data_IF_415394687271
#
_entry.id   IF_415394687271
#
_cell.length_a   1.000
_cell.length_b   1.000
_cell.length_c   1.000
_cell.angle_alpha   90.00
_cell.angle_beta   90.00
_cell.angle_gamma   90.00
#
_symmetry.space_group_name_H-M   'P 1'
#
loop_
_entity.id
_entity.type
_entity.pdbx_description
1 polymer ?
#
# COMPACT_ATOMS: atom_id res chain seq x y z
N UNK A 1 -6.19 -14.42 34.56
CA UNK A 1 -5.78 -14.84 33.28
C UNK A 1 -5.61 -14.21 32.15
N UNK A 2 -5.63 -13.05 32.17
CA UNK A 2 -4.75 -11.87 31.33
C UNK A 2 -3.36 -12.68 30.92
N UNK A 3 -2.60 -12.57 31.76
CA UNK A 3 -1.25 -12.49 31.79
C UNK A 3 -0.42 -14.08 30.75
N UNK A 4 -1.31 -15.05 30.51
CA UNK A 4 -0.84 -16.20 29.83
C UNK A 4 -1.33 -15.83 27.99
N UNK A 5 -2.01 -14.72 27.61
CA UNK A 5 -1.91 -14.48 25.77
C UNK A 5 -1.26 -13.17 25.56
N UNK A 6 -0.75 -13.16 26.61
CA UNK A 6 0.82 -12.03 26.20
C UNK A 6 2.35 -12.98 26.31
N UNK A 7 2.32 -14.14 26.25
CA UNK A 7 3.19 -14.72 26.09
C UNK A 7 3.21 -15.19 24.59
N UNK A 8 1.81 -15.21 23.74
CA UNK A 8 2.03 -15.56 22.39
C UNK A 8 2.36 -14.30 21.59
N UNK A 9 1.42 -13.35 22.18
CA UNK A 9 1.99 -12.31 21.21
C UNK A 9 3.17 -11.62 21.35
N UNK A 10 4.38 -12.56 20.19
CA UNK A 10 5.96 -12.24 20.22
C UNK A 10 5.33 -10.75 19.53
N UNK A 11 5.39 -9.30 20.06
CA UNK A 11 5.36 -8.18 18.97
C UNK A 11 7.17 -8.04 19.46
N UNK A 12 7.81 -8.86 18.83
CA UNK A 12 9.43 -8.18 18.97
C UNK A 12 9.26 -6.96 17.92
N UNK A 13 9.70 -5.44 18.32
CA UNK A 13 10.36 -4.30 18.54
C UNK A 13 11.72 -5.08 17.44
N UNK A 14 11.58 -5.91 16.78
CA UNK A 14 12.87 -6.24 15.96
C UNK A 14 12.85 -5.47 14.61
N UNK A 15 13.33 -4.22 15.15
CA UNK A 15 14.33 -3.65 14.09
C UNK A 15 13.41 -3.68 12.62
N UNK A 16 12.37 -2.80 12.62
CA UNK A 16 11.90 -1.76 11.63
C UNK A 16 13.45 -0.97 11.25
N UNK A 17 14.24 -1.32 10.35
CA UNK A 17 15.24 -0.19 10.02
C UNK A 17 13.91 1.13 10.14
N UNK A 18 14.84 1.96 11.64
CA UNK A 18 14.54 3.07 11.77
C UNK A 18 14.63 4.16 10.16
N UNK A 19 14.26 4.30 9.32
CA UNK A 19 14.13 5.18 8.06
C UNK A 19 14.31 6.16 9.08
N UNK A 20 16.05 6.70 8.53
CA UNK A 20 15.85 7.76 9.44
C UNK A 20 15.74 9.15 9.05
N UNK A 21 15.27 8.88 7.46
CA UNK A 21 15.11 10.02 6.24
C UNK A 21 13.62 10.33 7.16
N UNK A 22 12.72 9.82 8.19
CA UNK A 22 11.82 9.84 9.24
C UNK A 22 11.90 10.65 10.65
N UNK A 23 13.45 10.60 10.58
CA UNK A 23 13.73 11.25 11.83
C UNK A 23 13.22 12.42 12.24
N UNK A 24 12.53 13.07 13.30
CA UNK A 24 11.73 14.12 13.79
C UNK A 24 11.06 14.53 12.94
N UNK A 25 10.52 14.12 12.28
CA UNK A 25 9.09 14.01 11.26
C UNK A 25 8.20 13.14 11.65
N UNK A 26 6.95 14.02 11.30
CA UNK A 26 5.06 13.17 11.30
C UNK A 26 4.46 14.02 10.55
N UNK A 27 3.67 12.68 10.30
CA UNK A 27 2.10 13.03 8.89
C UNK A 27 0.90 13.24 9.76
N UNK A 28 0.01 14.09 9.39
CA UNK A 28 -0.89 14.57 10.57
C UNK A 28 -2.07 14.16 9.24
N UNK A 29 -1.96 14.56 7.86
CA UNK A 29 -2.96 14.24 7.11
C UNK A 29 -3.31 12.75 7.03
N UNK A 30 -4.40 12.77 6.73
CA UNK A 30 -5.31 11.10 6.40
C UNK A 30 -4.97 9.81 7.61
N UNK A 31 -4.84 10.76 8.94
CA UNK A 31 -4.31 10.09 10.24
C UNK A 31 -5.62 9.28 10.59
N UNK A 32 -5.54 7.57 10.41
CA UNK A 32 -6.72 6.92 10.94
C UNK A 32 -6.57 7.50 12.57
N UNK A 33 -6.27 7.88 13.28
CA UNK A 33 -6.45 8.54 15.29
C UNK A 33 -5.09 9.06 15.16
N UNK A 34 -5.46 9.87 16.51
CA UNK A 34 -4.59 10.63 16.89
C UNK A 34 -4.87 10.92 17.81
N UNK A 35 -3.57 10.06 19.13
CA UNK A 35 -4.21 10.26 20.93
C UNK A 35 -3.10 10.67 21.33
N UNK A 36 -2.91 10.57 22.38
CA UNK A 36 -2.06 10.62 23.69
C UNK A 36 -1.88 9.33 24.35
N UNK A 37 -0.14 8.32 23.81
CA UNK A 37 0.49 7.04 24.60
C UNK A 37 0.98 7.53 25.40
N UNK A 38 1.08 6.63 26.67
CA UNK A 38 2.43 6.99 27.66
C UNK A 38 3.76 5.92 27.05
N UNK A 39 3.65 4.76 26.01
CA UNK A 39 4.86 4.21 25.64
C UNK A 39 4.85 4.06 23.69
N UNK A 40 5.62 3.97 23.15
CA UNK A 40 5.40 3.05 22.42
C UNK A 40 4.27 2.16 22.15
N UNK A 41 4.63 0.81 22.64
CA UNK A 41 3.92 -0.15 23.08
C UNK A 41 2.16 0.26 22.82
N UNK A 42 1.72 0.84 23.31
CA UNK A 42 0.18 1.51 23.41
C UNK A 42 -0.24 1.80 21.73
N UNK A 43 0.90 2.48 21.20
CA UNK A 43 0.72 2.76 19.66
C UNK A 43 0.78 1.65 18.75
N UNK A 44 1.38 0.60 19.06
CA UNK A 44 1.84 -0.33 18.64
C UNK A 44 1.06 -1.46 18.72
N UNK A 45 0.41 -1.55 19.61
CA UNK A 45 -1.05 -2.61 20.36
C UNK A 45 -2.14 -2.03 19.73
N UNK A 46 -2.26 -0.76 19.40
CA UNK A 46 -3.64 -0.51 18.90
C UNK A 46 -3.79 -0.52 17.77
N UNK A 47 -2.32 -0.31 17.29
CA UNK A 47 -1.90 -0.04 15.61
C UNK A 47 -2.40 -1.65 14.75
N UNK A 48 -1.57 -2.47 15.58
CA UNK A 48 -1.73 -4.14 15.19
C UNK A 48 -3.17 -4.54 15.14
N UNK A 49 -4.39 -4.18 16.55
CA UNK A 49 -5.26 -4.43 16.94
C UNK A 49 -6.46 -3.67 15.45
N UNK A 50 -5.92 -2.78 15.07
CA UNK A 50 -6.81 -2.17 13.88
C UNK A 50 -5.90 -2.75 12.60
N UNK A 51 -7.00 -3.27 11.56
CA UNK A 51 -7.17 -4.01 10.39
C UNK A 51 -6.30 -3.01 9.59
N UNK A 52 -6.93 -1.93 9.71
CA UNK A 52 -5.81 -0.95 8.34
C UNK A 52 -5.17 -0.19 8.98
N UNK A 53 -4.33 -0.18 10.09
CA UNK A 53 -3.19 0.61 10.61
C UNK A 53 -1.94 -0.53 10.23
N UNK A 54 -0.99 0.16 9.20
CA UNK A 54 0.00 -0.42 8.80
C UNK A 54 0.96 0.46 9.23
N UNK A 55 0.63 1.73 9.84
CA UNK A 55 2.12 2.66 10.09
C UNK A 55 1.96 3.37 11.48
N UNK A 56 2.76 3.78 11.98
CA UNK A 56 2.06 4.90 12.86
C UNK A 56 3.64 6.03 13.46
N UNK A 57 3.51 7.09 13.72
CA UNK A 57 4.36 7.78 14.04
C UNK A 57 3.97 8.13 15.71
N UNK A 58 5.47 7.82 16.79
CA UNK A 58 5.33 8.47 18.29
C UNK A 58 6.22 9.73 18.29
N UNK A 59 6.33 10.39 18.92
CA UNK A 59 6.52 11.55 19.79
C UNK A 59 7.37 11.32 21.39
N UNK A 60 8.88 11.01 21.23
CA UNK A 60 9.08 10.01 22.69
C UNK A 60 9.34 11.22 23.63
N UNK A 61 9.19 12.99 23.38
CA UNK A 61 8.94 14.02 23.92
C UNK A 61 7.33 14.29 24.53
N UNK A 62 6.57 14.15 23.71
CA UNK A 62 4.85 14.34 23.91
C UNK A 62 3.76 13.64 24.42
N UNK A 63 4.43 12.32 24.05
CA UNK A 63 3.59 10.96 24.14
C UNK A 63 2.40 10.96 22.92
N UNK A 64 2.84 11.57 22.10
CA UNK A 64 1.99 11.34 20.76
C UNK A 64 2.12 10.63 19.92
N UNK A 65 0.85 9.74 19.69
CA UNK A 65 0.36 8.98 18.60
C UNK A 65 -0.29 8.75 17.94
N UNK A 66 -0.02 8.66 16.50
CA UNK A 66 -0.39 9.13 15.19
C UNK A 66 -0.43 7.80 14.41
N UNK A 67 -1.76 7.23 14.24
CA UNK A 67 -2.10 6.07 13.20
C UNK A 67 -1.90 6.49 12.21
N UNK A 68 -2.20 5.18 11.05
CA UNK A 68 -1.90 5.55 9.07
C UNK A 68 -2.14 4.01 8.85
N UNK A 69 -3.10 4.55 8.02
CA UNK A 69 -3.07 3.62 6.85
C UNK A 69 -2.20 3.08 5.78
N UNK A 70 -1.11 3.69 5.94
CA UNK A 70 -0.39 4.12 4.57
C UNK A 70 1.02 3.61 5.35
N UNK A 71 2.28 3.01 4.46
CA UNK A 71 3.33 2.55 5.09
C UNK A 71 4.27 3.39 4.93
N UNK A 72 3.87 5.19 4.39
CA UNK A 72 4.78 5.80 3.85
C UNK A 72 5.51 5.71 3.23
N UNK A 73 5.88 5.23 1.64
CA UNK A 73 6.73 5.04 0.47
C UNK A 73 7.36 5.99 0.05
N UNK A 74 6.80 7.19 0.09
CA UNK A 74 7.36 8.38 -0.63
C UNK A 74 7.21 9.49 0.04
N UNK A 75 8.20 10.48 -0.13
CA UNK A 75 8.55 11.26 1.30
C UNK A 75 7.88 12.83 0.21
N UNK A 76 6.67 13.25 1.32
CA UNK A 76 5.94 14.70 1.73
C UNK A 76 5.93 14.69 2.89
N UNK A 77 6.70 15.18 3.88
CA UNK A 77 6.06 15.42 5.06
C UNK A 77 6.01 16.56 5.71
N UNK A 78 5.06 16.87 6.86
CA UNK A 78 5.29 18.15 7.12
C UNK A 78 5.79 18.61 8.81
N UNK A 79 6.74 19.32 8.66
CA UNK A 79 7.65 19.95 9.74
C UNK A 79 8.53 18.97 10.26
N UNK A 80 9.63 19.57 10.05
CA UNK A 80 10.31 18.83 11.43
C UNK A 80 10.27 19.43 13.01
N UNK A 81 10.07 18.32 13.89
CA UNK A 81 10.12 18.55 14.71
C UNK A 81 10.81 17.40 15.94
N UNK A 82 11.56 18.01 17.22
CA UNK A 82 11.89 16.77 17.64
C UNK A 82 11.72 16.13 18.54
N UNK A 83 11.96 14.71 18.32
CA UNK A 83 11.19 12.96 18.82
C UNK A 83 10.14 12.72 18.08
N UNK A 84 10.21 12.93 17.09
CA UNK A 84 9.33 12.11 16.25
C UNK A 84 9.91 11.15 15.90
N UNK A 85 9.43 9.69 15.60
CA UNK A 85 9.70 8.90 15.48
C UNK A 85 8.68 7.89 14.31
N UNK A 86 9.33 7.08 13.20
CA UNK A 86 8.16 6.07 12.26
C UNK A 86 8.56 5.00 12.47
N UNK A 87 7.46 4.45 12.99
CA UNK A 87 7.20 2.20 12.91
C UNK A 87 6.22 1.99 11.58
N UNK A 88 6.58 0.54 11.60
CA UNK A 88 5.96 -0.39 10.60
C UNK A 88 5.02 -0.82 11.58
N UNK A 89 3.69 -1.07 11.01
CA UNK A 89 3.06 -2.76 11.96
C UNK A 89 2.92 -3.22 11.33
N UNK A 90 4.12 -4.54 11.44
CA UNK A 90 4.40 -5.75 10.98
C UNK A 90 3.60 -6.53 11.90
N UNK A 91 3.05 -7.74 11.93
CA UNK A 91 3.44 -8.85 12.73
C UNK A 91 4.13 -9.73 11.91
N UNK A 92 5.29 -10.48 12.67
CA UNK A 92 6.41 -11.63 12.98
C UNK A 92 6.83 -11.92 11.50
N UNK A 93 7.78 -11.76 11.21
CA UNK A 93 8.83 -12.53 10.48
C UNK A 93 8.28 -14.06 10.45
N UNK A 94 7.85 -14.22 8.63
CA UNK A 94 7.77 -15.37 8.39
C UNK A 94 6.55 -15.84 7.03
N UNK A 95 5.47 -14.34 7.03
CA UNK A 95 4.73 -14.24 5.74
C UNK A 95 5.00 -13.64 4.55
N UNK A 96 5.74 -12.74 5.09
CA UNK A 96 6.24 -12.02 3.90
C UNK A 96 7.97 -11.97 3.80
N UNK A 97 8.65 -11.63 2.95
CA UNK A 97 10.04 -11.59 2.38
C UNK A 97 9.89 -10.00 3.31
N UNK A 98 11.36 -9.93 3.13
CA UNK A 98 12.41 -8.76 4.33
C UNK A 98 11.55 -7.47 3.38
N UNK A 99 11.56 -6.29 3.59
CA UNK A 99 10.92 -5.38 2.73
C UNK A 99 9.60 -5.14 1.98
N UNK A 100 8.79 -6.11 1.89
CA UNK A 100 7.54 -6.32 1.70
C UNK A 100 6.13 -5.62 2.93
N UNK A 101 5.03 -5.37 2.39
CA UNK A 101 4.06 -4.72 2.95
C UNK A 101 3.33 -5.67 3.26
N UNK A 102 2.97 -6.13 4.51
CA UNK A 102 1.76 -7.42 4.59
C UNK A 102 0.57 -7.13 5.20
N UNK A 103 -0.60 -7.08 4.30
CA UNK A 103 -1.94 -7.30 4.57
C UNK A 103 -2.41 -8.52 5.17
N UNK A 104 -3.09 -8.44 6.56
CA UNK A 104 -3.30 -9.87 6.89
C UNK A 104 -4.91 -10.39 6.64
N UNK A 105 -5.60 -9.32 6.07
CA UNK A 105 -6.97 -9.34 5.50
C UNK A 105 -6.94 -10.69 4.73
N UNK A 106 -6.37 -10.19 3.70
CA UNK A 106 -6.34 -11.14 2.23
C UNK A 106 -4.79 -11.64 2.10
N UNK A 107 -3.99 -11.93 2.82
CA UNK A 107 -3.20 -12.72 3.54
C UNK A 107 -2.03 -12.06 2.43
N UNK A 108 -2.11 -11.00 1.56
CA UNK A 108 -1.23 -10.59 0.60
C UNK A 108 -0.11 -9.96 0.86
N UNK A 109 0.97 -10.12 0.39
CA UNK A 109 2.73 -9.32 0.32
C UNK A 109 2.61 -8.36 -0.35
N UNK A 110 2.89 -7.13 -0.54
CA UNK A 110 3.29 -5.84 -1.32
C UNK A 110 4.41 -4.92 -1.75
N UNK A 111 5.02 -4.73 -2.50
CA UNK A 111 6.00 -3.82 -2.36
C UNK A 111 5.57 -2.35 -3.49
N UNK A 112 5.73 -1.01 -2.95
CA UNK A 112 5.56 0.08 -4.18
C UNK A 112 6.91 -0.28 -4.67
N UNK A 113 7.32 -0.25 -6.36
CA UNK A 113 8.26 -0.36 -6.78
C UNK A 113 8.07 1.39 -6.58
N UNK A 114 9.44 2.34 -6.37
CA UNK A 114 9.67 3.91 -6.67
C UNK A 114 9.15 3.82 -7.58
N UNK A 115 8.77 5.49 -8.13
CA UNK A 115 7.95 5.95 -8.80
C UNK A 115 8.67 5.95 -10.26
N UNK A 116 8.34 4.75 -11.11
CA UNK A 116 9.01 4.66 -12.81
C UNK A 116 7.83 4.89 -13.16
N UNK A 117 7.90 6.00 -14.19
CA UNK A 117 6.84 6.21 -15.13
C UNK A 117 7.66 5.77 -15.95
N UNK A 118 6.59 4.57 -16.11
CA UNK A 118 6.72 3.60 -17.67
C UNK A 118 5.58 3.67 -18.83
N UNK A 119 6.11 3.92 -19.85
CA UNK A 119 5.39 4.15 -21.52
C UNK A 119 4.57 2.60 -21.48
N UNK A 120 3.30 2.83 -22.13
CA UNK A 120 2.64 2.16 -22.29
C UNK A 120 3.12 0.82 -23.49
N UNK A 121 3.39 2.38 -24.39
CA UNK A 121 4.45 1.41 -25.37
C UNK A 121 4.61 -0.26 -25.43
N UNK A 122 5.62 0.10 -24.29
CA UNK A 122 6.53 -1.20 -23.89
C UNK A 122 6.09 -2.17 -23.10
N UNK A 123 4.84 -1.87 -22.03
CA UNK A 123 4.47 -2.84 -21.68
C UNK A 123 5.75 -3.23 -20.54
N UNK A 124 6.23 -2.29 -19.96
CA UNK A 124 7.80 -2.82 -19.07
C UNK A 124 7.38 -2.50 -18.14
N UNK A 125 6.66 -3.94 -17.45
CA UNK A 125 6.29 -3.47 -15.65
C UNK A 125 7.08 -4.46 -15.80
N UNK A 126 7.76 -4.23 -14.44
CA UNK A 126 8.69 -5.52 -14.00
C UNK A 126 8.91 -5.64 -12.59
N UNK A 127 8.04 -6.76 -12.16
CA UNK A 127 7.98 -7.59 -10.92
C UNK A 127 8.51 -9.08 -10.81
N UNK A 128 9.84 -8.60 -10.33
CA UNK A 128 10.87 -10.13 -10.15
C UNK A 128 10.26 -11.03 -9.76
N UNK A 129 9.97 -12.41 -9.62
CA UNK A 129 9.30 -13.27 -8.53
C UNK A 129 8.24 -12.72 -7.97
N UNK A 130 7.00 -11.91 -8.64
CA UNK A 130 6.33 -11.76 -8.29
C UNK A 130 5.24 -11.14 -9.27
N UNK A 131 4.04 -10.89 -8.88
CA UNK A 131 3.16 -10.14 -10.03
C UNK A 131 2.71 -8.81 -10.14
N UNK A 132 2.40 -8.07 -11.03
CA UNK A 132 1.79 -6.85 -11.11
C UNK A 132 0.55 -6.88 -10.40
N UNK A 133 0.18 -5.53 -9.68
CA UNK A 133 -1.14 -5.76 -8.77
C UNK A 133 -2.48 -6.41 -9.42
N UNK A 134 -3.18 -7.60 -8.89
CA UNK A 134 -4.33 -7.84 -9.54
C UNK A 134 -5.46 -7.05 -9.09
N UNK A 135 -6.73 -6.83 -9.39
CA UNK A 135 -7.61 -6.48 -9.12
C UNK A 135 -9.13 -7.27 -9.28
N UNK A 136 -9.57 -8.37 -8.79
CA UNK A 136 -10.65 -9.01 -8.70
C UNK A 136 -11.72 -9.20 -7.99
N UNK A 137 -11.35 -8.24 -7.13
CA UNK A 137 -12.99 -8.45 -5.85
C UNK A 137 -13.14 -7.14 -5.69
N UNK A 138 -14.27 -6.67 -4.71
CA UNK A 138 -14.77 -5.19 -4.54
C UNK A 138 -13.76 -5.24 -3.23
N UNK A 139 -13.22 -6.14 -2.60
CA UNK A 139 -12.93 -6.46 -1.15
C UNK A 139 -10.97 -5.76 -1.56
N UNK A 140 -10.62 -6.96 -2.50
CA UNK A 140 -9.39 -6.06 -2.98
C UNK A 140 -9.09 -4.52 -3.65
N UNK A 141 -10.33 -4.11 -4.15
CA UNK A 141 -10.40 -3.00 -4.84
C UNK A 141 -10.53 -1.38 -3.76
N UNK A 142 -10.98 -2.24 -2.82
CA UNK A 142 -11.18 -1.67 -1.62
C UNK A 142 -9.99 -1.01 -0.58
N UNK A 143 -9.55 -2.49 -0.52
CA UNK A 143 -7.92 -2.38 0.26
C UNK A 143 -7.05 -1.72 -0.82
N UNK A 144 -7.02 -1.79 -2.15
CA UNK A 144 -6.05 -1.47 -2.81
C UNK A 144 -6.15 0.36 -2.83
N UNK A 145 -7.49 1.14 -2.31
CA UNK A 145 -7.82 2.35 -2.06
C UNK A 145 -7.00 2.88 -0.91
N UNK A 146 -7.29 1.68 -0.15
CA UNK A 146 -6.58 2.26 1.40
C UNK A 146 -5.44 2.31 0.92
N UNK A 147 -4.77 1.31 0.55
CA UNK A 147 -3.20 1.54 0.66
C UNK A 147 -2.52 2.46 -0.31
N UNK A 148 -2.93 3.15 -1.58
CA UNK A 148 -2.81 4.17 -2.94
C UNK A 148 -3.73 5.22 -2.06
N UNK A 149 -4.25 5.31 -1.33
CA UNK A 149 -4.63 6.70 -0.75
C UNK A 149 -3.92 7.62 -0.38
N UNK A 150 -2.53 7.21 0.30
CA UNK A 150 -2.14 8.45 0.44
C UNK A 150 0.12 8.27 -0.17
N UNK A 151 -0.43 7.51 -1.39
CA UNK A 151 1.04 7.77 -2.05
C UNK A 151 0.94 9.32 -2.68
N UNK A 152 1.60 10.06 -1.70
CA UNK A 152 2.11 11.46 -1.78
C UNK A 152 3.06 11.73 -3.48
N UNK A 153 2.45 13.04 -3.79
CA UNK A 153 3.22 13.48 -5.09
C UNK A 153 2.49 12.84 -6.54
N UNK A 154 1.69 11.60 -6.34
CA UNK A 154 1.50 10.83 -7.60
C UNK A 154 -0.25 10.92 -7.61
N UNK A 155 -0.92 12.19 -7.22
CA UNK A 155 -1.92 12.06 -7.43
C UNK A 155 -2.81 12.01 -8.66
N UNK A 156 -1.83 12.38 -9.76
CA UNK A 156 -2.14 12.62 -10.86
C UNK A 156 -1.46 11.70 -11.74
N UNK A 157 -0.69 10.77 -11.29
CA UNK A 157 -0.39 9.58 -12.10
C UNK A 157 -1.03 8.31 -12.09
N UNK A 158 -1.78 8.11 -13.08
CA UNK A 158 -2.36 6.44 -12.35
C UNK A 158 -1.56 5.61 -12.52
N UNK A 159 -1.90 4.19 -11.94
CA UNK A 159 -1.05 2.90 -10.96
C UNK A 159 -1.65 1.76 -12.35
N UNK A 160 -0.86 1.43 -13.08
CA UNK A 160 -1.07 0.66 -13.92
C UNK A 160 -1.50 -1.03 -12.79
N UNK A 161 -2.32 -1.86 -13.29
CA UNK A 161 -3.22 -2.82 -12.57
C UNK A 161 -2.54 -3.99 -13.43
N UNK A 162 -3.08 -5.41 -12.99
CA UNK A 162 -2.93 -6.66 -14.05
C UNK A 162 -4.45 -6.20 -15.01
N UNK A 163 -4.26 -7.01 -16.13
CA UNK A 163 -5.72 -6.80 -17.26
C UNK A 163 -4.56 -6.56 -18.46
N UNK A 164 -5.03 -7.46 -19.07
CA UNK A 164 -4.47 -7.38 -20.70
C UNK A 164 -5.34 -7.45 -21.56
N UNK A 165 -6.08 -6.45 -22.64
CA UNK A 165 -7.20 -6.36 -23.95
C UNK A 165 -6.42 -8.04 -24.75
N UNK A 166 -7.33 -8.85 -25.09
CA UNK A 166 -6.84 -9.81 -26.12
C UNK A 166 -8.56 -10.21 -26.76
N UNK A 167 -8.53 -9.67 -27.97
CA UNK A 167 -9.99 -10.82 -28.84
C UNK A 167 -10.84 -9.89 -28.06
N UNK A 168 -10.98 -8.62 -28.10
CA UNK A 168 -12.64 -8.33 -27.20
C UNK A 168 -12.21 -8.43 -25.96
N UNK A 169 -11.69 -9.36 -24.79
CA UNK A 169 -11.89 -10.02 -23.23
C UNK A 169 -10.28 -8.98 -23.06
N UNK A 170 -10.85 -9.05 -21.93
CA UNK A 170 -9.81 -8.46 -20.68
C UNK A 170 -9.59 -10.03 -19.92
N UNK A 171 -8.05 -10.22 -19.80
CA UNK A 171 -7.75 -10.87 -19.18
C UNK A 171 -6.43 -10.92 -17.87
N UNK A 172 -5.94 -11.77 -16.80
CA UNK A 172 -5.01 -11.56 -15.92
C UNK A 172 -4.10 -12.18 -16.75
N UNK A 173 -2.86 -12.18 -15.94
CA UNK A 173 -1.99 -12.26 -16.83
C UNK A 173 -1.37 -13.88 -16.65
N UNK A 174 -1.99 -14.47 -15.44
CA UNK A 174 -2.34 -16.36 -15.35
C UNK A 174 -3.23 -16.58 -16.43
N UNK A 175 -3.59 -15.94 -17.47
CA UNK A 175 -4.51 -16.94 -18.63
C UNK A 175 -6.22 -16.61 -18.33
N UNK A 176 -6.09 -16.39 -17.21
CA UNK A 176 -7.49 -15.95 -16.41
C UNK A 176 -8.85 -14.84 -16.72
N UNK A 177 -9.52 -15.36 -17.12
CA UNK A 177 -10.97 -14.08 -17.42
C UNK A 177 -10.86 -12.82 -16.21
N UNK A 178 -11.40 -11.91 -16.28
CA UNK A 178 -11.55 -10.73 -15.67
C UNK A 178 -13.03 -10.76 -15.69
N UNK A 179 -13.46 -11.27 -14.26
CA UNK A 179 -15.05 -11.42 -14.13
C UNK A 179 -15.53 -9.78 -13.02
N UNK A 180 -14.58 -9.45 -12.80
CA UNK A 180 -14.35 -7.94 -12.22
C UNK A 180 -13.99 -6.73 -12.56
N UNK A 181 -15.03 -5.58 -12.56
CA UNK A 181 -14.43 -5.01 -13.08
C UNK A 181 -14.67 -3.25 -12.46
N UNK A 182 -13.77 -2.36 -12.03
CA UNK A 182 -14.37 -1.14 -11.75
C UNK A 182 -13.99 -0.04 -12.63
N UNK A 183 -14.46 -0.15 -13.76
CA UNK A 183 -14.14 1.18 -14.54
C UNK A 183 -15.02 2.42 -14.69
N UNK A 184 -14.28 3.27 -14.57
CA UNK A 184 -14.76 4.86 -14.90
C UNK A 184 -16.14 4.21 -15.82
N UNK A 185 -17.26 5.13 -15.84
CA UNK A 185 -18.38 5.81 -16.83
C UNK A 185 -17.82 5.92 -18.12
N UNK A 186 -17.78 5.32 -19.04
CA UNK A 186 -17.89 5.24 -20.88
C UNK A 186 -16.31 4.60 -21.50
N UNK A 187 -15.72 4.10 -20.04
CA UNK A 187 -14.44 2.82 -19.88
C UNK A 187 -15.30 1.63 -20.22
N UNK A 188 -14.28 0.63 -20.87
CA UNK A 188 -12.97 0.84 -21.67
C UNK A 188 -13.01 2.27 -22.75
N UNK A 189 -12.15 2.96 -23.27
CA UNK A 189 -12.44 3.68 -24.70
C UNK A 189 -11.10 4.11 -25.45
N UNK A 190 -10.08 3.63 -24.27
CA UNK A 190 -8.00 3.79 -25.07
C UNK A 190 -8.09 2.78 -26.26
N UNK A 191 -6.82 2.96 -26.74
CA UNK A 191 -6.02 2.46 -28.03
C UNK A 191 -5.61 1.43 -27.41
N UNK A 192 -5.05 1.36 -25.87
CA UNK A 192 -3.84 0.57 -25.58
C UNK A 192 -4.97 -0.41 -25.01
N UNK A 193 -3.97 -2.15 -24.46
CA UNK A 193 -4.12 -3.45 -23.61
C UNK A 193 -4.01 -3.03 -22.26
N UNK A 194 -4.06 -1.66 -21.54
CA UNK A 194 -3.54 -1.69 -20.01
C UNK A 194 -4.80 -1.25 -19.10
N UNK A 195 -4.90 -1.41 -18.42
CA UNK A 195 -5.82 -1.30 -17.24
C UNK A 195 -4.61 0.51 -16.52
N UNK A 196 -5.63 0.84 -16.30
CA UNK A 196 -4.84 2.25 -15.56
C UNK A 196 -5.60 2.72 -14.30
N UNK A 197 -5.96 2.73 -12.88
CA UNK A 197 -6.16 3.07 -12.19
C UNK A 197 -6.00 4.31 -11.61
N UNK A 198 -6.86 5.06 -11.16
CA UNK A 198 -6.57 6.93 -11.23
C UNK A 198 -7.43 7.47 -9.27
N UNK A 199 -6.56 7.00 -8.51
CA UNK A 199 -6.85 7.89 -7.34
C UNK A 199 -7.79 9.06 -7.19
N UNK A 200 -7.52 9.52 -8.11
CA UNK A 200 -8.55 11.58 -8.21
C UNK A 200 -9.65 11.06 -8.95
N UNK A 201 -10.01 9.82 -9.44
CA UNK A 201 -11.62 8.99 -9.76
C UNK A 201 -11.93 8.09 -8.74
N UNK A 202 -11.97 7.98 -7.74
CA UNK A 202 -11.98 7.08 -7.01
C UNK A 202 -11.54 5.64 -6.79
N UNK A 203 -10.18 5.87 -7.81
CA UNK A 203 -9.96 4.87 -8.15
C UNK A 203 -10.48 3.62 -8.88
N UNK A 204 -11.46 4.32 -9.52
CA UNK A 204 -11.96 3.41 -11.26
C UNK A 204 -10.85 3.79 -12.39
N UNK A 205 -11.22 2.83 -12.97
CA UNK A 205 -10.23 2.20 -13.59
C UNK A 205 -10.67 3.27 -15.47
N UNK A 206 -9.49 3.55 -16.20
CA UNK A 206 -9.69 3.30 -17.80
C UNK A 206 -8.68 2.55 -18.74
N UNK A 207 -9.35 2.71 -19.72
CA UNK A 207 -8.40 2.36 -20.44
C UNK A 207 -7.73 3.29 -21.22
N UNK A 208 -6.37 3.96 -20.92
CA UNK A 208 -5.54 5.12 -21.59
C UNK A 208 -5.36 4.83 -23.01
N UNK A 209 -4.96 5.56 -23.74
CA UNK A 209 -3.93 5.62 -24.73
C UNK A 209 -2.75 5.05 -24.87
N UNK A 210 -2.32 4.17 -25.91
CA UNK A 210 -0.68 3.89 -25.40
C UNK A 210 0.43 4.60 -25.60
N UNK A 211 -0.03 5.79 -25.90
CA UNK A 211 0.97 7.12 -25.51
C UNK A 211 0.89 7.25 -23.86
N UNK A 212 0.29 6.90 -23.59
CA UNK A 212 0.38 7.80 -21.43
C UNK A 212 1.44 6.84 -20.94
N UNK A 213 1.96 7.51 -19.87
CA UNK A 213 2.75 6.44 -18.70
C UNK A 213 1.68 6.06 -17.91
N UNK A 214 2.45 5.64 -16.76
CA UNK A 214 2.10 5.12 -15.44
C UNK A 214 2.83 4.33 -14.85
N UNK A 215 2.34 4.84 -13.06
CA UNK A 215 3.45 4.03 -12.20
C UNK A 215 2.54 2.84 -12.32
N UNK A 216 3.52 1.74 -11.02
CA UNK A 216 2.99 0.25 -11.39
C UNK A 216 3.30 -0.08 -9.83
N UNK A 217 2.29 -1.14 -9.27
CA UNK A 217 2.47 -1.80 -7.90
C UNK A 217 2.88 -3.43 -8.64
N UNK A 218 4.08 -4.48 -7.72
CA UNK A 218 3.99 -5.59 -7.44
C UNK A 218 3.57 -6.37 -6.53
N UNK A 219 2.49 -7.04 -6.87
CA UNK A 219 2.35 -7.80 -5.46
C UNK A 219 3.12 -9.43 -5.19
N UNK A 220 2.99 -9.80 -4.19
CA UNK A 220 3.98 -10.93 -3.96
C UNK A 220 2.92 -12.02 -3.45
N UNK A 221 2.79 -13.24 -3.71
CA UNK A 221 2.58 -14.61 -3.17
C UNK A 221 2.68 -14.33 -1.79
N UNK A 222 1.94 -14.72 -0.43
CA UNK A 222 2.79 -15.29 0.81
C UNK A 222 3.53 -16.49 0.24
N UNK A 223 4.52 -17.12 0.88
CA UNK A 223 4.85 -18.36 0.96
C UNK A 223 4.15 -19.19 1.47
N UNK A 224 3.68 -20.36 1.08
CA UNK A 224 3.26 -21.38 1.75
C UNK A 224 4.42 -21.64 2.97
#
# INVERSE_FOLDING_TARGET
MLNAVLSESRFKLSSAHSKPEYDNKYEVENAIEIYQAKFVMECGIKCVSNTRCLSFFYNNLTGMCILHSDPFTYTVMSSATKGWKFYLSQERAGRCLVNLFYYRELDLCYKFETPILVSLVHEDFVCPGSELMRIDSNERQDYIKLVTADIGGVYSLGICIQGKETDGKWMYNDGSTMEYFSWEPNEPSGDSNIIIMFRKNQHKWRNPSVTNTCTYMCEYRSPN
#
